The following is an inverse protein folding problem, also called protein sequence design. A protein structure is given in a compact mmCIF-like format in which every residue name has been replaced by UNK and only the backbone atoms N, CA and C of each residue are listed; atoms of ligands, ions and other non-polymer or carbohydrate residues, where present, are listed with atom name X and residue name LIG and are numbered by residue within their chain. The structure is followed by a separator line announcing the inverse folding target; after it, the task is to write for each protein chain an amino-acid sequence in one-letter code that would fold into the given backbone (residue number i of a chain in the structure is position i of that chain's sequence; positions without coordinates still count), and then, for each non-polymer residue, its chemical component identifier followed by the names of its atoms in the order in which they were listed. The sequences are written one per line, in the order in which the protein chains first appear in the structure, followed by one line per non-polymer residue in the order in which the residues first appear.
data_IF_159694693435
#
_entry.id   IF_159694693435
#
_cell.length_a   1.000
_cell.length_b   1.000
_cell.length_c   1.000
_cell.angle_alpha   90.00
_cell.angle_beta   90.00
_cell.angle_gamma   90.00
#
_symmetry.space_group_name_H-M   'P 1'
#
loop_
_entity.id
_entity.type
_entity.pdbx_description
1 polymer ?
#
# COMPACT_ATOMS: atom_id res chain seq x y z
N UNK A 1 -42.00 30.99 -8.50
CA UNK A 1 -43.43 30.26 -7.81
C UNK A 1 -43.79 29.16 -7.90
N UNK A 2 -43.40 28.25 -7.33
CA UNK A 2 -44.29 27.51 -6.14
C UNK A 2 -45.06 26.79 -6.76
N UNK A 3 -45.78 25.62 -6.85
CA UNK A 3 -45.25 24.62 -5.93
C UNK A 3 -45.91 23.06 -6.67
N UNK A 4 -45.19 21.65 -6.91
CA UNK A 4 -44.37 20.51 -5.72
C UNK A 4 -43.27 20.12 -6.02
N UNK A 5 -42.91 19.66 -5.13
CA UNK A 5 -42.27 19.12 -3.99
C UNK A 5 -43.38 18.83 -3.19
N UNK A 6 -42.52 17.47 -2.17
CA UNK A 6 -43.49 16.40 -1.60
C UNK A 6 -44.42 15.16 -1.77
N UNK A 7 -44.26 14.16 -1.31
CA UNK A 7 -43.15 13.87 -0.71
C UNK A 7 -43.17 11.77 -0.73
N UNK A 8 -42.50 11.42 -1.14
CA UNK A 8 -42.08 10.08 0.40
C UNK A 8 -40.92 9.08 -0.47
N UNK A 9 -40.02 9.71 -0.39
CA UNK A 9 -38.70 9.50 -0.32
C UNK A 9 -38.36 8.99 1.47
N UNK A 10 -38.84 7.88 2.14
CA UNK A 10 -38.53 7.68 3.62
C UNK A 10 -38.36 6.04 3.72
N UNK A 11 -37.52 5.33 3.28
CA UNK A 11 -37.11 3.85 3.61
C UNK A 11 -35.57 3.78 3.04
N UNK A 12 -34.96 4.30 3.52
CA UNK A 12 -33.31 3.83 3.78
C UNK A 12 -32.31 5.29 4.88
N UNK A 13 -32.82 5.43 6.03
CA UNK A 13 -32.25 5.97 6.89
C UNK A 13 -31.53 5.14 7.21
N UNK A 14 -29.87 4.91 6.55
CA UNK A 14 -29.19 4.32 7.16
C UNK A 14 -28.62 5.08 7.67
N UNK A 15 -28.24 5.07 9.33
CA UNK A 15 -27.37 5.97 10.10
C UNK A 15 -26.11 7.27 9.67
N UNK A 16 -26.20 7.84 8.78
CA UNK A 16 -24.90 8.87 9.02
C UNK A 16 -25.43 9.42 9.73
N UNK A 17 -23.98 9.31 10.48
CA UNK A 17 -23.43 9.71 11.83
C UNK A 17 -23.26 11.15 11.71
N UNK A 18 -24.25 11.55 12.56
CA UNK A 18 -24.02 13.70 13.12
C UNK A 18 -22.64 13.88 12.66
N UNK A 19 -22.72 14.83 11.24
CA UNK A 19 -21.61 15.37 10.91
C UNK A 19 -20.40 16.27 12.13
N UNK A 20 -20.06 15.46 12.93
CA UNK A 20 -19.00 16.33 14.25
C UNK A 20 -18.06 16.90 13.85
N UNK A 21 -18.01 18.60 14.04
CA UNK A 21 -16.97 19.20 13.79
C UNK A 21 -15.60 18.66 13.12
N UNK A 22 -15.21 19.05 12.03
CA UNK A 22 -14.00 18.73 11.91
C UNK A 22 -12.52 18.20 12.74
N UNK A 23 -12.45 17.63 13.89
CA UNK A 23 -11.11 17.58 14.06
C UNK A 23 -10.30 17.46 13.34
N UNK A 24 -9.20 18.72 13.46
CA UNK A 24 -7.91 18.37 12.35
C UNK A 24 -7.34 17.07 13.76
N UNK A 25 -7.24 16.15 13.03
CA UNK A 25 -6.30 14.85 13.89
C UNK A 25 -6.65 13.69 13.47
N UNK A 26 -5.65 12.98 13.11
CA UNK A 26 -6.19 11.30 12.85
C UNK A 26 -6.73 10.85 13.95
N UNK A 27 -7.09 9.91 14.19
CA UNK A 27 -7.49 9.29 15.49
C UNK A 27 -6.19 8.09 15.97
N UNK A 28 -5.54 7.83 15.58
CA UNK A 28 -4.33 7.21 16.29
C UNK A 28 -2.90 7.30 15.66
N UNK A 29 -1.79 7.52 16.88
CA UNK A 29 -0.42 7.78 16.43
C UNK A 29 0.46 5.99 16.47
N UNK A 30 -0.31 5.19 17.24
CA UNK A 30 -0.45 3.88 16.96
C UNK A 30 -0.75 2.85 15.78
N UNK A 31 0.65 1.90 15.33
CA UNK A 31 0.34 1.43 13.84
C UNK A 31 -0.52 0.12 14.53
N UNK A 32 -0.82 -0.44 15.62
CA UNK A 32 -1.61 -1.79 15.95
C UNK A 32 -3.10 -1.26 16.33
N UNK A 33 -3.31 0.31 16.78
CA UNK A 33 -4.76 1.03 16.64
C UNK A 33 -5.41 1.15 15.10
N UNK A 34 -4.60 1.49 14.64
CA UNK A 34 -4.41 1.82 12.93
C UNK A 34 -4.82 0.56 11.91
N UNK A 35 -4.29 -0.71 12.58
CA UNK A 35 -4.61 -1.84 11.96
C UNK A 35 -5.77 -2.36 12.28
N UNK A 36 -5.74 -2.13 13.52
CA UNK A 36 -7.52 -2.66 13.96
C UNK A 36 -8.57 -1.72 14.00
N UNK A 37 -8.49 -0.69 13.55
CA UNK A 37 -9.39 0.15 13.05
C UNK A 37 -9.56 -0.13 11.41
N UNK A 38 -8.32 -0.28 10.85
CA UNK A 38 -8.72 -0.93 9.46
C UNK A 38 -9.17 -1.73 9.11
N UNK A 39 -9.37 -2.82 10.15
CA UNK A 39 -9.78 -4.24 10.29
C UNK A 39 -11.03 -4.15 10.46
N UNK A 40 -11.86 -3.10 11.24
CA UNK A 40 -12.87 -2.90 11.85
C UNK A 40 -13.61 -2.35 10.97
N UNK A 41 -12.99 -1.61 9.49
CA UNK A 41 -13.91 -1.17 8.67
C UNK A 41 -13.49 -2.05 7.32
N UNK A 42 -12.71 -2.76 6.72
CA UNK A 42 -12.78 -3.79 5.99
C UNK A 42 -12.59 -4.58 6.35
N UNK A 43 -13.81 -5.42 6.47
CA UNK A 43 -14.33 -6.55 7.32
C UNK A 43 -13.79 -7.49 6.63
N UNK A 44 -13.83 -7.26 5.11
CA UNK A 44 -14.06 -8.87 4.06
C UNK A 44 -12.59 -8.19 2.96
N UNK A 45 -11.32 -7.81 3.79
CA UNK A 45 -10.23 -7.79 3.46
C UNK A 45 -10.26 -6.10 2.13
N UNK A 46 -11.01 -6.03 1.78
CA UNK A 46 -11.82 -4.47 1.16
C UNK A 46 -10.61 -4.72 0.07
N UNK A 47 -9.45 -3.72 0.19
CA UNK A 47 -8.55 -3.31 -1.08
C UNK A 47 -7.36 -3.79 -0.62
N UNK A 48 -6.99 -4.86 1.01
CA UNK A 48 -5.86 -5.42 1.00
C UNK A 48 -5.59 -7.01 0.05
N UNK A 49 -6.71 -7.47 -0.83
CA UNK A 49 -7.03 -8.45 -1.44
C UNK A 49 -6.40 -9.79 -0.73
N UNK A 50 -6.55 -10.10 0.68
CA UNK A 50 -6.05 -10.62 1.19
C UNK A 50 -6.95 -12.57 0.97
N UNK A 51 -5.83 -13.25 0.80
CA UNK A 51 -5.84 -14.54 0.22
C UNK A 51 -5.77 -15.66 1.12
N UNK A 52 -6.87 -16.73 1.65
CA UNK A 52 -6.68 -17.84 2.22
C UNK A 52 -6.34 -19.08 1.70
N UNK A 53 -5.37 -19.72 2.16
CA UNK A 53 -4.74 -20.76 1.80
C UNK A 53 -5.86 -22.06 1.93
N UNK A 54 -6.24 -22.25 3.15
CA UNK A 54 -7.70 -22.98 2.97
C UNK A 54 -8.84 -22.93 2.36
N UNK A 55 -9.15 -21.66 1.18
CA UNK A 55 -10.26 -21.44 0.76
C UNK A 55 -11.18 -20.73 1.00
N UNK A 56 -11.16 -20.57 2.29
CA UNK A 56 -12.28 -19.99 3.10
C UNK A 56 -12.40 -18.45 2.97
N UNK A 57 -13.46 -18.03 2.98
CA UNK A 57 -13.82 -16.49 2.73
C UNK A 57 -13.34 -15.68 3.73
N UNK A 58 -12.09 -14.37 3.93
CA UNK A 58 -12.13 -13.41 4.31
C UNK A 58 -13.43 -13.22 5.59
N UNK A 59 -13.47 -13.20 6.37
CA UNK A 59 -14.48 -12.47 7.23
C UNK A 59 -14.00 -11.22 8.07
N UNK A 60 -14.85 -10.98 8.82
CA UNK A 60 -14.75 -9.92 10.06
C UNK A 60 -13.86 -10.22 11.27
N UNK A 61 -14.34 -11.50 11.20
CA UNK A 61 -13.91 -12.05 12.62
C UNK A 61 -12.65 -12.80 12.01
N UNK A 62 -12.21 -13.79 10.93
CA UNK A 62 -10.83 -14.18 10.55
C UNK A 62 -9.59 -12.88 10.92
N UNK A 63 -10.14 -11.65 10.52
CA UNK A 63 -8.97 -10.69 10.41
C UNK A 63 -8.81 -9.71 11.85
N UNK A 64 -9.97 -10.06 12.76
CA UNK A 64 -9.92 -9.51 14.14
C UNK A 64 -9.43 -10.21 15.11
N UNK A 65 -9.63 -11.90 15.11
CA UNK A 65 -9.29 -13.05 16.07
C UNK A 65 -7.90 -13.72 15.65
N UNK A 66 -7.59 -13.73 14.07
CA UNK A 66 -6.56 -14.71 13.94
C UNK A 66 -5.17 -14.04 13.56
N UNK A 67 -5.44 -12.39 13.38
CA UNK A 67 -4.20 -11.93 12.22
C UNK A 67 -3.54 -11.46 13.96
N UNK A 68 -2.72 -11.96 13.77
CA UNK A 68 -1.50 -11.35 15.04
C UNK A 68 -0.57 -9.80 13.89
N UNK A 69 -0.87 -8.86 14.93
CA UNK A 69 0.01 -7.77 14.90
C UNK A 69 1.34 -7.55 15.34
N UNK A 70 2.69 -7.87 15.06
CA UNK A 70 3.73 -7.76 15.62
C UNK A 70 4.66 -6.19 15.59
N UNK A 71 3.64 -5.57 16.14
CA UNK A 71 4.28 -4.32 16.02
C UNK A 71 5.71 -4.51 16.54
N UNK A 72 7.07 -3.41 15.95
CA UNK A 72 8.44 -3.35 16.09
C UNK A 72 8.27 -0.96 16.09
N UNK A 73 9.10 -0.97 16.98
CA UNK A 73 9.45 0.70 16.98
C UNK A 73 9.64 1.11 16.08
N UNK A 74 9.35 2.60 15.80
CA UNK A 74 9.04 3.09 14.91
C UNK A 74 7.47 3.47 13.58
N UNK A 75 6.37 2.39 14.43
CA UNK A 75 5.20 1.82 13.71
C UNK A 75 5.10 1.26 12.49
N UNK A 76 6.22 0.07 12.03
CA UNK A 76 6.01 -0.48 11.40
C UNK A 76 5.48 -2.11 12.14
N UNK A 77 4.49 -3.08 11.21
CA UNK A 77 3.87 -4.06 12.23
C UNK A 77 4.31 -4.92 10.53
N UNK A 78 4.46 -6.34 11.52
CA UNK A 78 3.99 -7.51 10.30
C UNK A 78 3.28 -8.11 10.92
N UNK A 79 2.14 -8.59 10.05
CA UNK A 79 1.19 -9.28 9.84
C UNK A 79 0.85 -10.73 9.73
N UNK A 80 0.94 -11.70 10.98
CA UNK A 80 1.20 -12.91 10.82
C UNK A 80 0.28 -14.00 10.59
N UNK A 81 -0.65 -14.70 9.91
CA UNK A 81 -1.45 -16.01 10.39
C UNK A 81 -0.71 -16.60 9.26
N UNK A 82 -0.88 -18.36 9.35
CA UNK A 82 -0.48 -19.42 8.94
C UNK A 82 -1.02 -20.29 7.30
N UNK A 83 -2.48 -19.38 8.07
CA UNK A 83 -3.54 -19.37 6.55
C UNK A 83 -3.63 -18.45 5.99
N UNK A 84 -2.55 -18.06 5.44
CA UNK A 84 -1.83 -16.42 4.34
C UNK A 84 -1.36 -17.13 3.66
N UNK A 85 -1.60 -16.60 2.20
CA UNK A 85 -0.94 -17.38 1.41
C UNK A 85 0.12 -16.06 1.07
N UNK A 86 0.00 -14.64 1.45
CA UNK A 86 0.60 -14.00 1.46
C UNK A 86 1.67 -13.16 2.67
N UNK A 87 2.44 -12.59 2.78
CA UNK A 87 3.24 -12.32 3.87
C UNK A 87 3.41 -10.33 3.98
N UNK A 88 2.32 -10.04 4.90
CA UNK A 88 1.57 -8.79 4.88
C UNK A 88 2.59 -7.86 5.86
N UNK A 89 3.07 -6.69 5.42
CA UNK A 89 3.98 -5.66 6.21
C UNK A 89 3.20 -4.50 6.37
N UNK A 90 3.35 -3.87 7.31
CA UNK A 90 2.46 -2.21 7.30
C UNK A 90 3.50 -1.35 7.70
N UNK A 91 3.08 -0.08 7.63
CA UNK A 91 3.78 1.09 8.24
C UNK A 91 3.33 2.42 8.11
N UNK A 92 3.50 2.93 9.48
CA UNK A 92 2.56 4.14 9.52
C UNK A 92 3.49 5.83 9.56
N UNK A 93 3.02 6.11 8.54
CA UNK A 93 4.39 7.81 8.20
C UNK A 93 3.29 8.89 8.56
N UNK A 94 3.76 9.76 9.14
CA UNK A 94 3.48 10.70 9.76
C UNK A 94 3.74 11.76 8.92
N UNK A 95 2.61 12.66 8.83
CA UNK A 95 2.28 13.41 7.59
C UNK A 95 1.67 15.22 8.41
N UNK A 96 1.52 15.93 7.53
CA UNK A 96 1.31 17.64 8.01
C UNK A 96 0.09 17.22 8.01
N UNK A 97 -1.11 16.65 7.50
CA UNK A 97 -2.49 16.36 7.32
C UNK A 97 -2.92 15.12 8.07
N UNK A 98 -1.70 14.46 8.55
CA UNK A 98 -2.71 13.59 9.57
C UNK A 98 -1.32 11.79 9.17
N UNK A 99 -1.98 11.08 9.69
CA UNK A 99 -1.07 9.85 9.45
C UNK A 99 -1.46 9.11 7.90
N UNK A 100 -0.76 8.37 7.56
CA UNK A 100 -0.63 7.26 5.79
C UNK A 100 -0.44 6.08 6.77
N UNK A 101 -1.18 4.89 6.82
CA UNK A 101 -0.91 3.47 7.03
C UNK A 101 -0.59 2.60 5.28
N UNK A 102 0.46 2.55 5.10
CA UNK A 102 0.79 1.77 3.83
C UNK A 102 1.14 0.35 4.31
N UNK A 103 0.34 -0.66 3.54
CA UNK A 103 0.37 -1.68 3.88
C UNK A 103 0.43 -2.18 2.62
N UNK A 104 1.73 -3.20 2.60
CA UNK A 104 2.39 -4.26 1.52
C UNK A 104 1.93 -5.41 1.78
N UNK A 105 1.44 -6.41 0.70
CA UNK A 105 1.17 -7.87 0.45
C UNK A 105 2.50 -8.63 -0.61
N UNK A 106 3.29 -9.14 0.20
CA UNK A 106 4.16 -9.86 -0.95
C UNK A 106 3.87 -11.47 -0.88
N UNK A 107 3.69 -11.99 -1.99
CA UNK A 107 2.87 -13.55 -2.18
C UNK A 107 4.46 -13.64 -3.60
N UNK A 108 4.35 -14.98 -4.18
CA UNK A 108 5.18 -15.71 -4.67
C UNK A 108 5.56 -14.82 -6.28
N UNK A 109 4.20 -14.08 -6.67
CA UNK A 109 4.09 -13.85 -7.92
C UNK A 109 3.43 -12.54 -7.98
N UNK A 110 3.14 -12.09 -6.84
CA UNK A 110 2.31 -10.59 -7.16
C UNK A 110 2.98 -10.28 -5.51
N UNK A 111 2.68 -8.54 -5.95
CA UNK A 111 3.06 -7.55 -4.20
C UNK A 111 1.93 -6.42 -5.02
N UNK A 112 0.81 -6.87 -3.50
CA UNK A 112 0.04 -5.55 -3.46
C UNK A 112 -0.04 -4.32 -2.94
N UNK A 113 -0.04 -3.06 -2.80
CA UNK A 113 -0.35 -2.10 -1.95
C UNK A 113 -1.18 -1.39 -2.18
N UNK A 114 -1.52 -1.20 -0.48
CA UNK A 114 -2.48 0.03 -0.14
C UNK A 114 -1.88 0.89 0.39
N UNK A 115 -2.82 1.95 0.38
CA UNK A 115 -2.08 3.31 1.20
C UNK A 115 -3.88 3.46 1.62
N UNK A 116 -3.57 3.91 3.11
CA UNK A 116 -5.23 4.08 4.16
C UNK A 116 -4.90 5.45 4.70
N UNK A 117 -4.90 6.86 4.21
CA UNK A 117 -5.09 7.97 4.81
C UNK A 117 -6.13 8.01 5.85
N UNK A 118 -5.66 8.58 7.44
CA UNK A 118 -6.36 8.69 8.59
C UNK A 118 -6.77 9.97 9.01
N UNK A 119 -8.35 10.03 8.36
CA UNK A 119 -8.68 11.95 9.20
C UNK A 119 -9.69 11.17 10.21
N UNK A 120 -10.16 12.42 10.62
CA UNK A 120 -11.59 12.42 11.21
C UNK A 120 -12.63 11.27 11.59
N UNK A 121 -12.47 10.50 10.54
CA UNK A 121 -13.25 9.81 10.46
C UNK A 121 -13.14 8.20 10.46
N UNK A 122 -11.75 8.49 10.70
CA UNK A 122 -10.57 6.81 10.40
C UNK A 122 -9.59 6.43 9.21
N UNK A 123 -9.75 5.57 8.94
CA UNK A 123 -8.91 5.00 7.73
C UNK A 123 -9.48 5.08 6.79
N UNK A 124 -9.28 5.27 5.58
CA UNK A 124 -10.10 5.83 4.01
C UNK A 124 -8.78 5.22 3.32
N UNK A 125 -9.08 4.24 2.20
CA UNK A 125 -7.78 4.05 1.13
C UNK A 125 -7.76 5.14 0.00
N UNK A 126 -6.20 5.32 0.30
CA UNK A 126 -5.81 6.37 -0.99
C UNK A 126 -5.40 5.19 -1.89
N UNK A 127 -6.39 4.98 -2.92
CA UNK A 127 -5.97 3.93 -4.00
C UNK A 127 -5.09 4.96 -5.32
N UNK A 128 -5.07 6.19 -4.86
CA UNK A 128 -4.08 7.34 -5.48
C UNK A 128 -2.28 7.68 -5.37
N UNK A 129 -2.44 6.96 -4.13
CA UNK A 129 -1.11 7.18 -2.99
C UNK A 129 0.01 5.98 -3.57
N UNK A 130 1.35 6.40 -3.84
CA UNK A 130 1.92 5.23 -4.09
C UNK A 130 1.72 4.27 -5.10
N UNK A 131 1.30 4.86 -6.38
CA UNK A 131 0.94 4.46 -7.70
C UNK A 131 2.17 4.66 -8.38
N UNK A 132 2.56 3.70 -9.32
CA UNK A 132 3.84 3.27 -10.04
C UNK A 132 3.41 2.69 -11.00
N UNK A 133 3.39 3.73 -12.41
CA UNK A 133 3.24 3.52 -13.47
C UNK A 133 4.44 2.24 -14.17
N UNK A 134 4.06 2.06 -15.07
CA UNK A 134 5.06 0.78 -15.94
C UNK A 134 6.06 1.68 -16.21
N UNK A 135 6.03 2.93 -16.62
CA UNK A 135 6.66 3.89 -17.66
C UNK A 135 7.52 3.96 -16.41
N UNK A 136 7.14 4.52 -15.59
CA UNK A 136 7.63 4.87 -14.16
C UNK A 136 8.82 3.72 -13.72
N UNK A 137 8.47 2.45 -13.06
CA UNK A 137 8.78 1.49 -13.12
C UNK A 137 10.43 1.31 -14.11
N UNK A 138 9.98 1.20 -15.29
CA UNK A 138 10.78 1.02 -16.40
C UNK A 138 12.25 2.14 -16.21
N UNK A 139 11.72 3.12 -15.99
CA UNK A 139 12.57 4.30 -15.59
C UNK A 139 13.75 4.13 -14.33
N UNK A 140 13.11 3.57 -13.30
CA UNK A 140 13.50 3.38 -12.23
C UNK A 140 14.59 1.77 -12.69
N UNK A 141 14.27 1.25 -13.52
CA UNK A 141 15.14 0.23 -13.86
C UNK A 141 16.47 0.63 -14.71
N UNK A 142 16.00 1.63 -15.44
CA UNK A 142 17.05 2.49 -16.69
C UNK A 142 18.03 2.84 -15.60
N UNK A 143 17.18 4.11 -14.65
CA UNK A 143 18.56 4.37 -14.05
C UNK A 143 19.26 4.01 -12.82
N UNK A 144 18.78 2.77 -12.47
CA UNK A 144 19.53 1.47 -11.84
C UNK A 144 20.45 1.01 -12.83
N UNK A 145 20.79 1.09 -13.77
CA UNK A 145 21.58 0.77 -15.10
C UNK A 145 21.58 -0.36 -15.60
N UNK A 146 20.47 -1.16 -15.02
CA UNK A 146 19.69 -2.77 -15.40
C UNK A 146 19.50 -3.08 -16.53
N UNK A 147 18.96 -1.88 -18.04
CA UNK A 147 18.68 -2.13 -18.78
C UNK A 147 19.84 -1.93 -19.83
N UNK A 148 20.63 -2.70 -20.43
CA UNK A 148 22.01 -2.73 -21.17
C UNK A 148 22.00 -2.82 -22.57
N UNK A 149 22.09 -1.65 -23.38
CA UNK A 149 21.99 -1.76 -24.73
C UNK A 149 22.63 -2.61 -25.45
N UNK A 150 22.14 -3.27 -26.05
CA UNK A 150 22.75 -4.22 -27.03
C UNK A 150 22.57 -5.63 -26.53
N UNK A 151 22.29 -6.12 -25.27
CA UNK A 151 22.38 -7.64 -24.45
C UNK A 151 21.29 -8.70 -25.50
N UNK A 152 22.31 -9.27 -25.97
CA UNK A 152 21.53 -10.64 -27.04
C UNK A 152 20.89 -11.60 -26.88
N UNK A 153 21.02 -11.19 -24.83
CA UNK A 153 20.22 -12.47 -24.16
C UNK A 153 20.62 -10.88 -22.03
N UNK A 154 19.37 -10.44 -21.90
CA UNK A 154 19.70 -10.17 -20.87
C UNK A 154 18.41 -9.11 -20.60
N UNK A 155 17.91 -8.35 -19.57
CA UNK A 155 17.12 -7.50 -19.04
C UNK A 155 16.69 -6.89 -20.57
N UNK A 156 15.37 -5.94 -20.96
CA UNK A 156 15.00 -5.00 -21.97
C UNK A 156 13.90 -4.44 -20.98
N UNK A 157 13.57 -3.54 -21.92
CA UNK A 157 12.25 -2.55 -21.44
C UNK A 157 11.30 -3.96 -22.32
N UNK A 158 11.20 -4.39 -23.27
CA UNK A 158 9.85 -5.04 -23.88
C UNK A 158 10.25 -6.73 -22.86
N UNK A 159 10.98 -6.92 -22.01
CA UNK A 159 10.95 -7.66 -20.93
C UNK A 159 10.40 -7.37 -19.58
N UNK A 160 10.21 -6.31 -19.52
CA UNK A 160 9.49 -5.59 -18.06
C UNK A 160 8.26 -5.71 -18.79
N UNK A 161 7.69 -5.11 -19.88
CA UNK A 161 6.28 -4.87 -20.86
C UNK A 161 5.96 -6.15 -20.56
N UNK A 162 6.33 -7.18 -21.10
CA UNK A 162 5.52 -8.61 -21.34
C UNK A 162 5.77 -9.50 -19.87
N UNK A 163 6.23 -8.74 -18.99
CA UNK A 163 6.31 -9.27 -17.71
C UNK A 163 4.83 -9.53 -17.06
N UNK A 164 5.18 -10.98 -16.77
CA UNK A 164 3.37 -11.34 -16.35
C UNK A 164 2.89 -10.49 -14.62
N UNK A 165 4.06 -10.44 -13.78
CA UNK A 165 3.37 -9.91 -12.54
C UNK A 165 4.06 -8.27 -11.80
N UNK A 166 4.11 -7.95 -11.25
CA UNK A 166 4.95 -6.89 -10.93
C UNK A 166 6.57 -6.91 -11.25
N UNK A 167 6.84 -5.80 -11.77
CA UNK A 167 8.45 -5.68 -12.37
C UNK A 167 9.07 -5.11 -11.04
N UNK A 168 8.10 -4.28 -9.73
CA UNK A 168 8.82 -3.66 -8.31
C UNK A 168 7.89 -4.09 -7.14
N UNK A 169 8.97 -4.46 -6.31
CA UNK A 169 8.55 -4.35 -5.06
C UNK A 169 8.51 -3.49 -3.78
N UNK A 170 7.71 -3.08 -2.76
CA UNK A 170 8.25 -2.41 -1.90
C UNK A 170 8.46 -2.89 -0.53
N UNK A 171 9.35 -2.23 0.05
CA UNK A 171 9.86 -3.15 1.23
C UNK A 171 9.98 -1.60 2.38
N UNK A 172 8.85 -1.99 3.60
CA UNK A 172 8.78 -1.36 4.17
C UNK A 172 10.01 -1.08 5.46
N UNK A 173 10.09 0.58 5.68
CA UNK A 173 11.01 0.78 6.94
C UNK A 173 10.36 -0.05 7.97
N UNK A 174 11.50 -1.11 8.74
CA UNK A 174 11.11 -0.75 10.36
C UNK A 174 11.66 -0.19 10.83
N UNK A 175 12.51 0.90 10.90
CA UNK A 175 12.68 1.99 11.09
C UNK A 175 13.60 2.89 10.04
N UNK A 176 12.94 4.53 10.42
CA UNK A 176 13.08 5.48 9.37
C UNK A 176 11.91 6.05 8.42
N UNK A 177 11.91 6.62 7.22
CA UNK A 177 10.42 6.77 6.98
C UNK A 177 10.68 6.58 5.22
N UNK A 178 11.38 5.89 4.98
CA UNK A 178 12.30 6.12 2.88
C UNK A 178 11.19 3.77 3.01
N UNK A 179 10.46 3.66 2.14
CA UNK A 179 10.60 3.11 1.72
C UNK A 179 11.57 2.50 0.24
N UNK A 180 12.04 1.30 0.49
CA UNK A 180 12.80 1.14 -0.66
C UNK A 180 12.31 -0.24 -2.17
N UNK A 181 12.59 0.90 -3.23
CA UNK A 181 12.20 0.46 -4.15
C UNK A 181 12.93 -1.04 -4.94
N UNK A 182 12.52 -1.92 -4.81
CA UNK A 182 13.42 -3.02 -5.12
C UNK A 182 12.95 -3.70 -6.59
N UNK A 183 13.84 -4.27 -7.50
CA UNK A 183 13.46 -5.11 -8.58
C UNK A 183 12.59 -6.48 -8.57
N UNK A 184 11.32 -6.84 -8.53
CA UNK A 184 10.37 -7.86 -8.66
C UNK A 184 10.96 -9.26 -9.67
N UNK A 185 11.59 -8.93 -10.60
CA UNK A 185 11.87 -9.28 -11.78
C UNK A 185 13.25 -10.61 -11.42
N UNK A 186 12.94 -11.90 -11.00
CA UNK A 186 13.93 -13.10 -11.45
C UNK A 186 15.20 -13.45 -12.51
N UNK A 187 14.36 -13.12 -13.64
CA UNK A 187 15.10 -13.35 -14.77
C UNK A 187 15.60 -11.93 -15.61
N UNK A 188 17.05 -12.19 -15.52
CA UNK A 188 18.07 -12.83 -14.96
C UNK A 188 18.84 -13.06 -13.54
N UNK A 189 18.76 -13.53 -13.01
CA UNK A 189 19.13 -14.30 -12.19
C UNK A 189 19.83 -12.83 -11.15
N UNK A 190 20.57 -12.00 -11.64
CA UNK A 190 21.51 -11.28 -11.38
C UNK A 190 20.35 -9.76 -10.78
N UNK A 191 19.14 -9.63 -10.76
CA UNK A 191 18.33 -8.53 -11.19
C UNK A 191 17.39 -8.45 -10.31
N UNK A 192 17.07 -9.60 -9.65
CA UNK A 192 15.87 -9.84 -8.41
C UNK A 192 16.28 -9.06 -6.85
N UNK A 193 15.78 -8.27 -6.35
CA UNK A 193 16.15 -7.56 -5.43
C UNK A 193 16.93 -6.11 -5.17
N UNK A 194 17.24 -6.32 -6.43
CA UNK A 194 18.67 -4.98 -6.54
C UNK A 194 17.64 -4.10 -6.29
N UNK A 195 18.18 -2.81 -5.41
CA UNK A 195 17.86 -1.65 -5.04
C UNK A 195 17.21 -0.52 -6.61
N UNK A 196 16.45 -0.30 -6.81
CA UNK A 196 15.89 0.50 -7.98
C UNK A 196 15.89 1.86 -7.53
N UNK A 197 15.52 2.58 -6.39
CA UNK A 197 14.96 3.54 -5.81
C UNK A 197 14.44 3.85 -4.38
N UNK A 198 14.24 4.75 -3.97
CA UNK A 198 12.93 4.98 -2.67
C UNK A 198 12.44 6.09 -2.94
N UNK A 199 10.92 5.64 -2.18
CA UNK A 199 10.21 6.85 -1.86
C UNK A 199 10.08 7.55 -0.63
N UNK A 200 10.16 8.83 -0.53
CA UNK A 200 10.02 9.38 0.83
C UNK A 200 9.06 9.85 0.93
N UNK A 201 8.13 10.58 1.85
CA UNK A 201 7.54 11.25 2.60
C UNK A 201 7.11 12.81 2.52
N UNK A 202 7.12 13.99 1.51
CA UNK A 202 7.79 15.03 1.56
C UNK A 202 6.76 16.19 0.70
N UNK A 203 6.42 16.92 1.82
CA UNK A 203 5.30 18.16 1.64
C UNK A 203 3.83 17.76 1.26
N UNK A 204 3.41 16.82 2.24
CA UNK A 204 2.15 16.34 1.72
C UNK A 204 2.22 15.36 1.24
N UNK A 205 3.25 14.86 0.16
CA UNK A 205 2.74 13.50 -0.90
C UNK A 205 4.21 12.54 -0.62
N UNK A 206 3.90 11.30 -1.21
CA UNK A 206 5.26 10.71 -1.50
C UNK A 206 5.96 11.00 -2.84
N UNK A 207 6.71 10.94 -2.92
CA UNK A 207 7.80 11.47 -3.78
C UNK A 207 8.95 10.32 -4.45
N UNK A 208 8.85 9.83 -5.36
CA UNK A 208 9.82 8.87 -5.77
C UNK A 208 11.18 9.51 -5.94
N UNK A 209 12.58 8.55 -5.94
CA UNK A 209 13.12 8.87 -5.83
C UNK A 209 14.48 8.03 -6.80
N UNK A 210 14.52 7.82 -7.77
CA UNK A 210 15.30 6.98 -8.64
C UNK A 210 17.10 6.50 -8.11
N UNK A 211 17.70 5.78 -8.82
CA UNK A 211 19.08 5.71 -8.44
C UNK A 211 20.10 6.76 -9.56
N UNK A 212 19.29 7.41 -10.11
CA UNK A 212 19.90 8.11 -11.34
C UNK A 212 21.37 9.38 -10.54
N UNK A 213 22.35 8.97 -11.00
CA UNK A 213 23.20 9.71 -10.30
C UNK A 213 22.68 11.53 -10.90
N UNK A 214 22.69 12.14 -10.14
CA UNK A 214 22.16 13.55 -10.52
C UNK A 214 23.99 13.72 -10.71
N UNK A 215 23.27 14.78 -11.98
CA UNK A 215 24.56 15.68 -12.85
C UNK A 215 25.22 16.46 -12.09
N UNK A 216 26.23 16.66 -11.51
CA UNK A 216 27.01 17.75 -10.41
C UNK A 216 27.51 18.88 -11.46
#
# INVERSE_FOLDING_TARGET
MILLKTALILALTSAAPEAAPAKSGCATTSIEVALRHLFERYKDGGTLDVTRDSGEPITPRFIAESLKVRDVPNGYALIENPDLIETFEAALFKNPNGYHLVVVSSGASVSHTAVFKCDAEGLKADNTALELSDAEAVQLYTDAGLLKANAKKGLSEKTLQDWAGSIVTLSLPRKGRVITIKANVDEPAGVYGKKLGTIDYVDGRFVVHSLAKKAR
#
